data_IF_598931565954
#
_entry.id   IF_598931565954
#
_cell.length_a   1.000
_cell.length_b   1.000
_cell.length_c   1.000
_cell.angle_alpha   90.00
_cell.angle_beta   90.00
_cell.angle_gamma   90.00
#
_symmetry.space_group_name_H-M   'P 1'
#
loop_
_entity.id
_entity.type
_entity.pdbx_description
1 polymer ?
#
# COMPACT_ATOMS: atom_id res chain seq x y z
N UNK A 1 -14.84 3.31 -8.69
CA UNK A 1 -14.47 1.18 -8.22
C UNK A 1 -13.48 1.85 -6.84
N UNK A 2 -13.43 0.56 -5.97
CA UNK A 2 -12.98 0.26 -4.60
C UNK A 2 -11.25 0.60 -4.79
N UNK A 3 -10.45 1.02 -3.79
CA UNK A 3 -8.92 1.08 -3.86
C UNK A 3 -8.71 -0.56 -4.04
N UNK A 4 -9.27 -1.38 -3.22
CA UNK A 4 -9.07 -2.25 -3.02
C UNK A 4 -9.26 -3.51 -4.04
N UNK A 5 -10.16 -3.13 -5.13
CA UNK A 5 -10.36 -3.55 -6.62
C UNK A 5 -9.15 -3.49 -7.65
N UNK A 6 -8.83 -2.04 -7.53
CA UNK A 6 -7.81 -1.49 -8.71
C UNK A 6 -6.10 -2.15 -7.79
N UNK A 7 -5.63 -2.04 -6.80
CA UNK A 7 -4.81 -2.95 -6.29
C UNK A 7 -4.54 -4.83 -6.78
N UNK A 8 -5.80 -5.05 -6.19
CA UNK A 8 -6.20 -6.54 -6.75
C UNK A 8 -5.47 -6.33 -8.00
N UNK A 9 -6.07 -5.74 -8.83
CA UNK A 9 -6.08 -5.65 -10.78
C UNK A 9 -4.96 -5.66 -11.19
N UNK A 10 -3.90 -4.42 -10.84
CA UNK A 10 -2.69 -3.52 -10.79
C UNK A 10 -1.33 -4.66 -10.32
N UNK A 11 -1.33 -5.57 -9.21
CA UNK A 11 -0.25 -5.70 -8.48
C UNK A 11 -0.63 -7.57 -8.55
N UNK A 12 -1.69 -7.93 -8.24
CA UNK A 12 -1.57 -9.33 -7.91
C UNK A 12 -2.18 -10.01 -8.98
N UNK A 13 -3.36 -9.55 -9.94
CA UNK A 13 -3.27 -10.57 -10.87
C UNK A 13 -1.78 -10.69 -11.90
N UNK A 14 -1.58 -9.58 -12.43
CA UNK A 14 -0.55 -9.85 -13.08
C UNK A 14 0.94 -10.77 -12.68
N UNK A 15 0.58 -11.36 -11.58
CA UNK A 15 1.77 -12.03 -10.72
C UNK A 15 0.92 -13.34 -10.46
N UNK A 16 -0.62 -14.00 -11.35
CA UNK A 16 -1.25 -14.92 -10.80
C UNK A 16 -1.24 -15.03 -9.20
N UNK A 17 -1.21 -14.24 -8.62
CA UNK A 17 -1.42 -14.18 -6.87
C UNK A 17 -3.22 -13.48 -6.72
N UNK A 18 -3.34 -14.16 -5.53
CA UNK A 18 -5.00 -13.74 -5.47
C UNK A 18 -4.80 -12.47 -3.75
N UNK A 19 -5.25 -11.45 -3.72
CA UNK A 19 -5.22 -10.63 -2.35
C UNK A 19 -6.11 -11.10 -1.42
N UNK A 20 -5.45 -11.53 -0.29
CA UNK A 20 -6.40 -11.71 0.52
C UNK A 20 -6.87 -10.72 1.40
N UNK A 21 -5.95 -9.80 1.82
CA UNK A 21 -6.35 -8.44 2.89
C UNK A 21 -5.40 -7.57 2.17
N UNK A 22 -6.33 -6.28 1.87
CA UNK A 22 -5.56 -4.77 2.10
C UNK A 22 -5.93 -3.69 3.32
N UNK A 23 -4.95 -3.35 4.04
CA UNK A 23 -5.39 -2.71 5.17
C UNK A 23 -4.75 -1.06 4.63
N UNK A 24 -5.25 -0.32 4.99
CA UNK A 24 -4.86 1.36 4.96
C UNK A 24 -4.08 1.46 6.20
N UNK A 25 -2.48 2.03 6.31
CA UNK A 25 -1.90 2.34 7.21
C UNK A 25 -1.46 3.74 7.09
N UNK A 26 -1.40 4.58 8.20
CA UNK A 26 -0.66 5.61 8.39
C UNK A 26 0.40 5.32 8.69
N UNK A 27 2.03 5.63 8.13
CA UNK A 27 2.82 5.92 8.50
C UNK A 27 3.24 6.62 9.84
N UNK A 28 3.65 5.74 11.02
CA UNK A 28 4.47 6.37 12.29
C UNK A 28 5.25 7.34 12.14
N UNK A 29 5.33 8.80 11.63
CA UNK A 29 6.48 9.66 11.66
C UNK A 29 7.57 9.70 12.59
N UNK A 30 7.23 8.64 13.51
CA UNK A 30 8.48 8.91 14.61
C UNK A 30 9.92 7.76 14.75
N UNK A 31 9.41 7.09 13.27
CA UNK A 31 11.08 6.46 12.80
C UNK A 31 11.58 6.65 11.76
N UNK A 32 12.28 7.82 11.24
CA UNK A 32 12.92 8.18 10.08
C UNK A 32 14.08 7.01 9.72
N UNK A 33 13.13 6.46 8.37
CA UNK A 33 13.40 5.19 8.03
C UNK A 33 14.30 5.98 6.68
N UNK A 34 15.54 5.77 6.78
CA UNK A 34 16.36 6.62 5.22
C UNK A 34 16.00 6.24 4.30
N UNK A 35 15.99 4.79 3.88
CA UNK A 35 15.53 4.42 2.47
C UNK A 35 13.94 4.87 1.89
N UNK A 36 13.23 5.00 3.11
CA UNK A 36 11.84 5.35 2.40
C UNK A 36 11.51 6.79 2.59
N UNK A 37 11.81 7.32 1.29
CA UNK A 37 11.43 8.92 0.74
C UNK A 37 10.48 9.05 1.50
N UNK A 38 10.77 9.73 2.72
CA UNK A 38 9.69 10.24 3.94
C UNK A 38 9.23 11.77 2.94
N UNK A 39 8.27 11.59 2.00
CA UNK A 39 8.28 12.77 1.20
C UNK A 39 7.18 13.49 2.04
N UNK A 40 7.08 14.56 1.93
CA UNK A 40 6.77 15.62 2.96
C UNK A 40 4.94 15.04 2.81
N UNK A 41 4.10 15.86 3.81
CA UNK A 41 3.01 15.38 4.85
C UNK A 41 1.33 15.83 3.47
N UNK A 42 2.01 15.04 2.07
CA UNK A 42 0.98 14.81 1.12
C UNK A 42 0.22 13.49 1.64
N UNK A 43 -1.18 13.30 1.60
CA UNK A 43 -1.81 12.35 0.77
C UNK A 43 -1.24 10.69 0.26
N UNK A 44 -0.32 10.20 0.60
CA UNK A 44 -0.13 8.89 0.30
C UNK A 44 -0.61 8.06 1.15
N UNK A 45 -1.62 7.70 0.41
CA UNK A 45 -2.70 6.81 1.39
C UNK A 45 -1.63 5.42 0.90
N UNK A 46 -1.39 4.69 2.36
CA UNK A 46 -0.26 3.69 2.34
C UNK A 46 -1.24 2.34 2.57
N UNK A 47 -1.44 1.27 1.64
CA UNK A 47 -1.99 -0.19 2.19
C UNK A 47 -0.74 -0.93 2.22
N UNK A 48 -1.32 -1.88 3.54
CA UNK A 48 -0.86 -3.51 3.44
C UNK A 48 -1.04 -4.33 2.58
N UNK A 49 -0.88 -4.81 2.04
CA UNK A 49 -1.60 -5.68 1.22
C UNK A 49 -0.78 -7.40 1.38
N UNK A 50 -1.54 -8.75 1.52
CA UNK A 50 -1.17 -9.47 1.95
C UNK A 50 -2.23 -10.90 0.67
N UNK A 51 -1.02 -11.51 -0.17
CA UNK A 51 -1.39 -12.46 -0.46
C UNK A 51 -1.36 -13.90 -0.41
#
# INVERSE_FOLDING_TARGET
>A
MSVKSAINKEVFIPHDEKMLVAAQVKRRTKKKIPFLATGGQGDYMTFICIS
#
